data_IF_336158544976
#
_entry.id   IF_336158544976
#
_cell.length_a   1.000
_cell.length_b   1.000
_cell.length_c   1.000
_cell.angle_alpha   90.00
_cell.angle_beta   90.00
_cell.angle_gamma   90.00
#
_symmetry.space_group_name_H-M   'P 1'
#
loop_
_entity.id
_entity.type
_entity.pdbx_description
1 polymer ?
#
# COMPACT_ATOMS: atom_id res chain seq x y z
N UNK A 1 -28.82 -17.20 16.74
CA UNK A 1 -27.94 -16.41 17.45
C UNK A 1 -28.14 -15.75 18.47
N UNK A 2 -27.21 -15.61 19.41
CA UNK A 2 -27.69 -15.13 20.82
C UNK A 2 -27.06 -13.68 20.30
N UNK A 3 -28.47 -12.73 20.28
CA UNK A 3 -28.37 -11.31 20.19
C UNK A 3 -27.49 -10.19 21.25
N UNK A 4 -28.15 -10.53 22.47
CA UNK A 4 -27.30 -10.38 23.15
C UNK A 4 -25.92 -9.95 23.70
N UNK A 5 -25.52 -11.63 23.27
CA UNK A 5 -23.83 -12.02 23.07
C UNK A 5 -23.17 -10.67 22.30
N UNK A 6 -23.90 -10.47 20.81
CA UNK A 6 -23.33 -9.89 19.98
C UNK A 6 -23.72 -8.56 20.74
N UNK A 7 -24.83 -8.27 20.94
CA UNK A 7 -24.40 -6.97 21.39
C UNK A 7 -23.68 -6.06 22.21
N UNK A 8 -23.47 -7.04 23.68
CA UNK A 8 -22.38 -6.80 24.17
C UNK A 8 -21.11 -6.65 23.55
N UNK A 9 -20.64 -7.71 22.31
CA UNK A 9 -19.41 -7.88 21.60
C UNK A 9 -19.42 -6.23 21.02
N UNK A 10 -20.20 -6.28 20.14
CA UNK A 10 -20.27 -4.76 19.72
C UNK A 10 -20.53 -3.57 20.59
N UNK A 11 -20.99 -3.40 21.76
CA UNK A 11 -20.31 -2.22 22.53
C UNK A 11 -19.21 -2.37 23.00
N UNK A 12 -18.40 -3.47 23.21
CA UNK A 12 -16.85 -3.15 23.52
C UNK A 12 -15.74 -3.03 22.32
N UNK A 13 -16.77 -2.60 21.59
CA UNK A 13 -15.79 -2.53 20.49
C UNK A 13 -15.89 -0.80 19.98
N UNK A 14 -17.42 -0.86 19.18
CA UNK A 14 -17.51 1.04 19.46
C UNK A 14 -18.11 1.78 20.58
N UNK A 15 -18.08 2.85 20.45
CA UNK A 15 -17.88 3.86 21.57
C UNK A 15 -19.36 4.37 21.38
N UNK A 16 -20.41 4.11 20.43
CA UNK A 16 -21.96 4.85 20.57
C UNK A 16 -22.94 4.04 20.94
N UNK A 17 -24.24 4.26 21.18
CA UNK A 17 -25.31 3.47 21.40
C UNK A 17 -25.53 2.68 20.14
N UNK A 18 -25.52 1.62 19.90
CA UNK A 18 -25.70 0.76 18.80
C UNK A 18 -27.22 0.94 18.66
N UNK A 19 -27.83 1.11 17.31
CA UNK A 19 -28.91 0.57 16.78
C UNK A 19 -29.42 -0.55 17.49
N UNK A 20 -30.76 -0.59 17.14
CA UNK A 20 -31.32 -1.98 17.57
C UNK A 20 -31.24 -3.49 16.92
N UNK A 21 -30.35 -3.98 16.90
CA UNK A 21 -30.20 -4.42 16.05
C UNK A 21 -31.59 -5.54 15.67
N UNK A 22 -32.21 -5.29 14.55
CA UNK A 22 -32.74 -6.31 13.96
C UNK A 22 -32.52 -7.36 13.53
N UNK A 23 -33.16 -8.85 13.80
CA UNK A 23 -32.38 -9.81 13.56
C UNK A 23 -32.41 -10.24 11.71
N UNK A 24 -31.98 -10.02 11.16
CA UNK A 24 -31.87 -10.08 9.40
C UNK A 24 -31.82 -12.00 9.32
N UNK A 25 -33.05 -11.95 8.76
CA UNK A 25 -33.32 -13.46 8.13
C UNK A 25 -32.39 -13.36 7.20
N UNK A 26 -31.70 -14.13 6.95
CA UNK A 26 -30.87 -14.50 5.27
C UNK A 26 -32.31 -14.76 4.91
N UNK A 27 -32.09 -14.24 3.42
CA UNK A 27 -33.38 -14.92 2.48
C UNK A 27 -32.48 -15.83 2.15
N UNK A 28 -33.43 -17.42 1.89
CA UNK A 28 -32.71 -18.32 1.21
C UNK A 28 -31.99 -18.28 0.23
N UNK A 29 -30.84 -18.30 0.32
CA UNK A 29 -29.84 -18.54 -1.03
C UNK A 29 -28.49 -17.78 -0.74
N UNK A 30 -27.57 -18.02 -0.49
CA UNK A 30 -26.16 -18.11 -1.07
C UNK A 30 -25.76 -16.94 0.52
N UNK A 31 -25.23 -17.46 1.15
CA UNK A 31 -24.45 -16.71 2.68
C UNK A 31 -23.29 -15.79 2.18
N UNK A 32 -23.54 -14.66 1.39
CA UNK A 32 -22.41 -14.05 0.96
C UNK A 32 -21.21 -13.21 2.21
N UNK A 33 -20.89 -13.81 2.38
CA UNK A 33 -19.46 -12.96 3.25
C UNK A 33 -18.97 -11.33 3.05
N UNK A 34 -19.68 -10.67 4.09
CA UNK A 34 -19.15 -9.42 3.95
C UNK A 34 -17.37 -9.83 4.36
N UNK A 35 -16.82 -8.81 4.13
CA UNK A 35 -15.03 -8.47 4.54
C UNK A 35 -14.52 -7.23 4.53
N UNK A 36 -13.56 -7.27 5.16
CA UNK A 36 -13.26 -6.07 4.81
C UNK A 36 -11.51 -6.26 4.36
N UNK A 37 -11.23 -5.39 3.79
CA UNK A 37 -9.59 -5.75 3.19
C UNK A 37 -8.76 -4.37 3.43
N UNK A 38 -8.21 -4.75 4.51
CA UNK A 38 -6.95 -3.39 5.04
C UNK A 38 -5.87 -2.74 3.82
N UNK A 39 -6.11 -1.88 3.40
CA UNK A 39 -4.63 -1.40 2.33
C UNK A 39 -3.82 -0.31 3.52
N UNK A 40 -3.98 0.28 4.16
CA UNK A 40 -3.56 1.14 5.22
C UNK A 40 -3.82 1.17 6.40
N UNK A 41 -2.58 1.24 7.16
CA UNK A 41 -2.84 1.56 8.98
C UNK A 41 -2.18 2.70 9.43
N UNK A 42 -2.82 4.06 9.62
CA UNK A 42 -2.49 5.37 9.54
C UNK A 42 -2.32 6.31 11.39
N UNK A 43 -1.36 5.96 11.75
CA UNK A 43 -1.29 6.64 13.53
C UNK A 43 -1.11 7.94 13.33
N UNK A 44 -2.28 8.52 13.66
CA UNK A 44 -2.27 10.09 13.40
C UNK A 44 -1.63 10.41 14.63
N UNK A 45 -1.18 10.24 15.33
CA UNK A 45 -0.40 10.43 16.66
C UNK A 45 -1.43 11.69 17.12
N UNK A 46 -2.23 11.83 16.94
CA UNK A 46 -3.59 12.85 17.91
C UNK A 46 -3.87 12.05 18.40
N UNK A 47 -4.06 12.30 19.64
CA UNK A 47 -5.75 11.81 20.59
C UNK A 47 -5.43 10.01 20.54
N UNK A 48 -4.10 9.36 20.39
CA UNK A 48 -3.79 8.17 20.25
C UNK A 48 -5.16 7.66 19.67
N UNK A 49 -5.21 7.90 18.04
CA UNK A 49 -6.00 7.28 17.34
C UNK A 49 -5.59 6.71 16.43
N UNK A 50 -5.98 5.78 15.79
CA UNK A 50 -5.23 4.92 14.77
C UNK A 50 -6.49 4.73 13.69
N UNK A 51 -6.42 4.76 12.50
CA UNK A 51 -6.90 4.52 11.26
C UNK A 51 -6.57 3.65 10.27
N UNK A 52 -7.57 2.77 10.17
CA UNK A 52 -7.65 1.47 8.93
C UNK A 52 -8.26 1.77 7.81
N UNK A 53 -7.68 2.08 6.57
CA UNK A 53 -7.80 2.53 4.91
C UNK A 53 -8.46 0.89 4.53
N UNK A 54 -9.68 1.24 3.98
CA UNK A 54 -9.26 -0.10 3.49
C UNK A 54 -10.80 -0.04 2.17
N UNK A 55 -10.77 -1.49 1.66
CA UNK A 55 -12.33 -2.00 0.75
C UNK A 55 -12.93 -2.88 1.76
N UNK A 56 -14.48 -2.30 1.36
CA UNK A 56 -15.25 -3.42 1.52
C UNK A 56 -16.27 -4.32 0.42
N UNK A 57 -16.06 -5.48 0.40
CA UNK A 57 -15.94 -6.42 -0.31
C UNK A 57 -17.50 -7.29 0.25
N UNK A 58 -18.08 -8.31 -0.64
CA UNK A 58 -18.61 -9.68 -0.60
C UNK A 58 -17.98 -11.12 -1.54
N UNK A 59 -18.24 -11.73 -1.01
CA UNK A 59 -17.53 -13.59 -1.55
C UNK A 59 -18.35 -14.51 -0.94
N UNK A 60 -18.30 -14.96 -1.34
CA UNK A 60 -18.42 -16.21 -0.92
C UNK A 60 -17.65 -17.21 0.40
N UNK A 61 -16.72 -16.83 0.35
CA UNK A 61 -15.62 -16.80 2.22
C UNK A 61 -14.80 -16.05 1.65
N UNK A 62 -14.31 -15.71 3.34
CA UNK A 62 -13.12 -14.68 3.50
C UNK A 62 -12.04 -14.70 2.19
N UNK A 63 -11.37 -13.75 2.02
CA UNK A 63 -10.27 -13.62 1.35
C UNK A 63 -8.66 -14.37 1.83
N UNK A 64 -8.48 -14.62 2.93
CA UNK A 64 -8.06 -15.26 2.99
C UNK A 64 -7.85 -17.07 3.40
N UNK A 65 -9.32 -17.14 2.85
CA UNK A 65 -9.62 -18.58 2.32
C UNK A 65 -9.28 -18.70 0.99
N UNK A 66 -9.25 -18.06 0.06
CA UNK A 66 -9.54 -18.19 -1.46
C UNK A 66 -8.03 -18.16 -2.21
N UNK A 67 -8.31 -19.48 -3.23
CA UNK A 67 -7.39 -19.39 -4.05
C UNK A 67 -7.49 -18.99 -5.40
N UNK A 68 -6.09 -18.95 -6.15
CA UNK A 68 -6.44 -18.91 -8.02
C UNK A 68 -7.43 -18.15 -8.49
N UNK A 69 -8.58 -18.79 -9.00
CA UNK A 69 -9.53 -17.73 -9.62
C UNK A 69 -10.99 -17.83 -8.52
N UNK A 70 -10.73 -18.15 -7.23
CA UNK A 70 -11.90 -17.85 -6.50
C UNK A 70 -11.85 -16.56 -6.46
N UNK A 71 -11.37 -15.76 -6.44
CA UNK A 71 -10.77 -14.24 -6.48
C UNK A 71 -11.96 -14.04 -7.27
N UNK A 72 -12.03 -13.96 -8.48
CA UNK A 72 -13.03 -13.55 -9.91
C UNK A 72 -14.52 -13.16 -8.91
N UNK A 73 -14.82 -14.11 -7.89
CA UNK A 73 -16.41 -14.20 -7.25
C UNK A 73 -16.16 -12.58 -6.04
N UNK A 74 -15.11 -12.24 -6.14
CA UNK A 74 -15.35 -11.35 -5.24
C UNK A 74 -15.95 -9.78 -5.84
N UNK A 75 -16.66 -9.39 -4.96
CA UNK A 75 -17.23 -7.99 -5.40
C UNK A 75 -17.34 -7.04 -4.40
N UNK A 76 -16.54 -5.85 -4.77
CA UNK A 76 -15.99 -5.32 -4.36
C UNK A 76 -16.93 -3.87 -4.21
N UNK A 77 -17.79 -3.29 -2.62
CA UNK A 77 -18.54 -2.92 -2.61
C UNK A 77 -18.21 -1.14 -2.60
N UNK A 78 -17.68 -1.06 -1.45
CA UNK A 78 -17.09 0.41 -0.83
C UNK A 78 -16.05 0.43 -0.54
N UNK A 79 -15.38 1.63 0.23
CA UNK A 79 -14.39 1.72 0.71
C UNK A 79 -14.70 2.70 1.73
N UNK A 80 -13.48 2.67 2.83
CA UNK A 80 -13.84 2.98 4.02
C UNK A 80 -12.61 3.26 4.75
N UNK A 81 -12.87 4.09 6.02
CA UNK A 81 -12.13 4.77 6.92
C UNK A 81 -12.43 4.67 8.18
N UNK A 82 -11.83 3.68 8.89
CA UNK A 82 -12.42 3.35 10.35
C UNK A 82 -11.27 3.55 11.24
N UNK A 83 -11.82 4.75 12.22
CA UNK A 83 -11.15 5.73 13.13
C UNK A 83 -11.55 4.99 14.52
N UNK A 84 -10.13 4.57 15.25
CA UNK A 84 -10.29 3.68 16.51
C UNK A 84 -9.24 4.67 17.35
N UNK A 85 -9.47 4.56 18.62
CA UNK A 85 -8.65 5.62 19.59
C UNK A 85 -8.77 4.37 20.56
N UNK A 86 -7.90 4.60 21.12
CA UNK A 86 -6.49 3.96 22.60
C UNK A 86 -7.75 3.65 23.57
N UNK A 87 -8.23 2.73 24.27
CA UNK A 87 -8.97 2.39 25.44
C UNK A 87 -8.66 1.13 25.78
N UNK A 88 -7.82 1.41 27.41
CA UNK A 88 -7.46 0.13 27.50
C UNK A 88 -8.45 -0.79 28.21
N UNK A 89 -10.11 -0.63 28.67
CA UNK A 89 -11.70 -1.21 28.68
C UNK A 89 -11.96 -1.73 27.78
N UNK A 90 -11.41 -1.43 25.93
CA UNK A 90 -11.80 -2.07 25.12
C UNK A 90 -11.36 -3.13 24.68
N UNK A 91 -11.78 -4.40 23.96
CA UNK A 91 -11.78 -5.56 23.28
C UNK A 91 -9.90 -4.98 22.66
N UNK A 92 -8.85 -5.83 23.10
CA UNK A 92 -7.80 -5.17 22.02
C UNK A 92 -7.33 -3.86 22.28
N UNK A 93 -7.55 -3.69 23.40
CA UNK A 93 -7.41 -1.63 23.52
C UNK A 93 -7.56 -0.99 22.47
N UNK A 94 -9.00 -1.35 21.80
CA UNK A 94 -8.71 0.18 21.02
C UNK A 94 -10.85 0.19 20.72
N UNK A 95 -10.90 1.33 20.81
CA UNK A 95 -12.73 1.40 20.02
C UNK A 95 -12.62 1.55 19.20
N UNK A 96 -13.42 1.55 17.91
CA UNK A 96 -14.37 2.54 16.66
C UNK A 96 -14.78 3.76 17.43
N UNK A 97 -14.30 4.80 16.62
CA UNK A 97 -14.99 6.10 17.27
C UNK A 97 -15.36 6.99 15.87
N UNK A 98 -15.19 6.27 14.59
CA UNK A 98 -15.45 6.91 13.49
C UNK A 98 -15.10 5.82 12.29
N UNK A 99 -16.40 6.34 11.73
CA UNK A 99 -16.25 5.27 10.20
C UNK A 99 -16.56 6.40 9.17
N UNK A 100 -16.20 6.37 8.02
CA UNK A 100 -16.81 7.26 6.90
C UNK A 100 -16.05 5.98 5.92
N UNK A 101 -17.39 5.91 4.21
CA UNK A 101 -17.55 5.36 3.70
C UNK A 101 -18.50 6.17 2.45
N UNK A 102 -17.97 4.96 1.14
CA UNK A 102 -18.19 6.14 -0.08
C UNK A 102 -17.29 5.90 -0.88
N UNK A 103 -18.05 5.52 -2.37
CA UNK A 103 -17.39 4.98 -3.51
C UNK A 103 -16.22 6.48 -4.63
N UNK A 104 -16.88 7.93 -3.80
CA UNK A 104 -15.99 8.53 -3.91
C UNK A 104 -15.04 9.30 -3.02
N UNK A 105 -14.95 8.05 -2.06
CA UNK A 105 -13.44 8.40 -1.04
C UNK A 105 -12.20 8.01 -2.00
N UNK A 106 -11.70 8.95 -2.48
CA UNK A 106 -10.19 8.86 -3.08
C UNK A 106 -9.17 8.18 -2.27
N UNK A 107 -9.03 7.19 -2.14
CA UNK A 107 -8.31 6.27 -0.99
C UNK A 107 -6.67 6.88 -1.65
N UNK A 108 -6.35 6.92 -3.05
CA UNK A 108 -5.19 7.62 -3.00
C UNK A 108 -4.51 8.68 -2.16
N UNK A 109 -5.85 9.93 -2.03
CA UNK A 109 -6.17 11.46 -1.58
C UNK A 109 -5.90 11.32 -0.23
N UNK A 110 -6.62 10.26 0.19
CA UNK A 110 -6.93 10.10 1.99
C UNK A 110 -5.56 9.42 2.59
N UNK A 111 -5.11 8.68 1.67
CA UNK A 111 -3.50 8.18 1.75
C UNK A 111 -2.33 9.10 1.87
N UNK A 112 -2.20 10.11 0.82
CA UNK A 112 -1.37 10.92 0.89
C UNK A 112 -1.77 12.22 1.91
N UNK A 113 -2.44 12.89 2.04
CA UNK A 113 -3.51 13.64 3.28
C UNK A 113 -2.75 13.49 4.52
N UNK A 114 -3.35 12.19 4.72
CA UNK A 114 -2.91 11.38 6.61
C UNK A 114 -1.13 11.44 6.21
N UNK A 115 -0.29 11.13 5.61
CA UNK A 115 0.97 11.13 5.63
C UNK A 115 2.04 12.19 4.72
N UNK A 116 0.71 13.00 4.83
CA UNK A 116 1.59 14.02 3.61
C UNK A 116 3.25 14.45 4.37
N UNK A 117 2.81 14.45 5.92
CA UNK A 117 4.75 14.77 6.75
C UNK A 117 5.38 13.23 6.73
N UNK A 118 5.36 12.52 5.71
CA UNK A 118 5.82 11.05 5.92
C UNK A 118 6.70 10.81 5.04
N UNK A 119 6.47 11.71 3.40
CA UNK A 119 7.13 11.70 2.33
C UNK A 119 7.44 12.85 2.03
N UNK A 120 8.31 13.19 1.26
CA UNK A 120 8.83 14.35 0.76
C UNK A 120 8.92 14.05 -0.30
N UNK A 121 8.51 14.99 -1.46
CA UNK A 121 9.20 15.28 -2.78
C UNK A 121 10.29 15.55 -3.07
N UNK A 122 10.44 14.50 -4.18
CA UNK A 122 12.36 14.67 -4.47
C UNK A 122 12.19 14.71 -6.06
N UNK A 123 12.92 15.70 -6.51
CA UNK A 123 12.84 16.07 -8.19
C UNK A 123 14.38 15.93 -8.70
N UNK A 124 14.80 15.37 -9.30
CA UNK A 124 16.13 15.17 -9.88
C UNK A 124 15.77 15.48 -11.36
N UNK A 125 15.54 16.98 -11.54
CA UNK A 125 15.89 18.04 -12.95
C UNK A 125 16.57 17.46 -14.09
N UNK A 126 17.86 16.87 -13.32
CA UNK A 126 19.01 16.68 -14.25
C UNK A 126 18.82 15.22 -15.41
N UNK A 127 17.95 14.18 -14.34
CA UNK A 127 17.86 12.77 -15.02
C UNK A 127 16.48 12.99 -15.42
N UNK A 128 15.47 14.18 -15.05
CA UNK A 128 14.37 14.05 -16.09
C UNK A 128 13.43 12.87 -14.94
N UNK A 129 13.45 13.14 -13.78
CA UNK A 129 12.40 11.85 -12.83
C UNK A 129 11.91 13.10 -11.60
N UNK A 130 10.81 12.39 -10.81
CA UNK A 130 10.59 12.60 -9.76
C UNK A 130 9.96 11.57 -8.97
N UNK A 131 10.18 11.51 -7.77
CA UNK A 131 9.06 10.90 -6.86
C UNK A 131 8.63 11.48 -5.16
N UNK A 132 7.64 10.64 -4.38
CA UNK A 132 8.18 11.03 -3.19
C UNK A 132 8.62 9.85 -2.54
N UNK A 133 9.76 10.16 -1.61
CA UNK A 133 10.67 9.49 -0.89
C UNK A 133 10.45 9.73 0.32
N UNK A 134 10.66 8.36 1.56
CA UNK A 134 10.28 8.21 2.85
C UNK A 134 10.93 9.60 3.56
N UNK A 135 10.00 10.41 4.39
CA UNK A 135 11.04 11.45 5.16
C UNK A 135 11.72 10.88 5.78
N UNK A 136 11.85 9.62 6.42
CA UNK A 136 12.68 8.94 7.34
C UNK A 136 14.22 9.14 6.54
N UNK A 137 14.52 9.33 5.25
CA UNK A 137 15.40 9.63 4.29
C UNK A 137 15.72 11.18 4.35
N UNK A 138 15.79 12.09 5.11
CA UNK A 138 16.16 13.05 5.18
C UNK A 138 17.32 13.99 4.18
N UNK A 139 17.36 15.20 4.35
CA UNK A 139 18.30 15.44 2.78
C UNK A 139 19.78 15.15 3.48
N UNK A 140 20.14 15.07 4.71
CA UNK A 140 21.22 14.72 4.96
C UNK A 140 21.95 12.98 4.41
N UNK A 141 20.84 12.02 4.38
CA UNK A 141 21.17 10.92 4.07
C UNK A 141 21.13 10.95 2.81
N UNK A 142 20.49 11.91 1.95
CA UNK A 142 20.50 11.52 0.55
C UNK A 142 22.23 11.91 0.04
N UNK A 143 22.16 10.83 -0.94
CA UNK A 143 23.62 11.17 -1.88
C UNK A 143 23.14 10.93 -3.45
N UNK A 144 23.51 12.01 -3.97
CA UNK A 144 23.54 11.96 -5.46
C UNK A 144 24.29 12.14 -6.10
N UNK A 145 24.60 11.09 -6.95
CA UNK A 145 25.67 10.62 -8.19
C UNK A 145 25.15 11.31 -9.90
N UNK A 146 25.92 11.08 -10.75
CA UNK A 146 26.04 11.18 -12.07
C UNK A 146 24.60 10.09 -12.40
N UNK A 147 24.28 9.04 -11.70
CA UNK A 147 23.21 8.10 -12.48
C UNK A 147 22.06 8.36 -11.32
N UNK A 148 21.94 9.02 -10.24
CA UNK A 148 20.87 8.94 -9.35
C UNK A 148 20.77 9.74 -7.98
N UNK A 149 20.04 9.02 -7.10
CA UNK A 149 20.29 9.64 -5.54
C UNK A 149 19.90 8.15 -5.05
N UNK A 150 20.54 8.46 -4.01
CA UNK A 150 20.21 7.03 -2.71
C UNK A 150 19.89 7.19 -1.12
N UNK A 151 20.02 6.56 -0.70
CA UNK A 151 20.15 7.01 0.69
C UNK A 151 20.06 5.73 1.90
N UNK A 152 20.42 5.30 2.86
CA UNK A 152 20.54 4.26 3.64
C UNK A 152 20.43 4.87 5.22
N UNK A 153 19.66 4.32 6.17
CA UNK A 153 19.57 4.59 7.42
C UNK A 153 20.63 3.80 8.01
N UNK A 154 21.54 4.53 9.03
CA UNK A 154 22.26 4.28 10.24
C UNK A 154 22.26 2.88 10.59
N UNK A 155 21.04 2.30 10.87
CA UNK A 155 20.60 0.82 11.47
C UNK A 155 20.47 0.27 10.49
N UNK A 156 20.58 0.48 9.02
CA UNK A 156 20.56 -0.64 8.08
C UNK A 156 19.20 -1.31 8.09
N UNK A 157 18.02 -0.49 8.64
CA UNK A 157 16.92 -1.56 8.50
C UNK A 157 15.96 -0.97 7.16
N UNK A 158 16.57 -0.46 6.12
CA UNK A 158 15.94 0.49 5.31
C UNK A 158 17.22 1.18 4.02
N UNK A 159 16.73 0.99 2.67
CA UNK A 159 17.35 2.40 2.19
C UNK A 159 16.62 2.39 0.89
N UNK A 160 16.79 3.19 0.34
CA UNK A 160 16.27 4.05 -1.11
C UNK A 160 17.25 4.17 -1.75
N UNK A 161 16.83 4.02 -3.01
CA UNK A 161 17.72 4.71 -4.69
C UNK A 161 16.46 4.76 -5.68
N UNK A 162 16.85 6.07 -6.22
CA UNK A 162 15.95 5.76 -7.57
C UNK A 162 17.30 6.61 -8.92
N UNK A 163 17.11 5.87 -10.11
CA UNK A 163 18.36 6.15 -11.05
C UNK A 163 17.65 5.76 -12.56
N UNK A 164 18.42 7.03 -13.22
CA UNK A 164 18.24 6.57 -14.29
C UNK A 164 19.18 5.91 -15.25
N UNK A 165 18.67 4.75 -16.21
CA UNK A 165 19.82 3.92 -16.76
C UNK A 165 19.32 4.26 -18.53
N UNK A 166 20.59 3.68 -18.94
CA UNK A 166 20.42 3.67 -20.79
C UNK A 166 19.53 2.69 -21.34
N UNK A 167 18.29 2.82 -22.09
CA UNK A 167 17.83 1.35 -22.77
C UNK A 167 18.40 1.19 -23.97
N UNK A 168 20.27 0.00 -23.81
CA UNK A 168 20.67 0.05 -24.72
C UNK A 168 19.69 -1.33 -25.77
N UNK A 169 19.11 -2.09 -25.12
CA UNK A 169 18.71 -3.40 -25.65
C UNK A 169 17.34 -2.90 -26.39
N UNK A 170 16.81 -1.35 -26.16
CA UNK A 170 15.36 -0.98 -26.75
C UNK A 170 14.04 -1.99 -25.91
N UNK A 171 14.61 -2.23 -24.85
CA UNK A 171 13.39 -3.50 -24.19
C UNK A 171 12.11 -2.35 -24.03
N UNK A 172 10.78 -3.21 -24.26
CA UNK A 172 10.05 -2.69 -23.17
C UNK A 172 9.32 -2.52 -22.07
N UNK A 173 8.67 -2.22 -21.56
CA UNK A 173 8.06 -2.53 -20.21
C UNK A 173 8.19 -3.57 -19.46
N UNK A 174 6.99 -4.34 -20.76
CA UNK A 174 6.80 -5.78 -19.92
C UNK A 174 7.50 -7.07 -20.17
N UNK A 175 8.82 -6.75 -21.42
CA UNK A 175 9.93 -7.52 -21.28
C UNK A 175 10.95 -6.94 -20.18
N UNK A 176 11.16 -6.15 -20.10
CA UNK A 176 12.35 -5.62 -19.28
C UNK A 176 11.78 -6.20 -17.89
N UNK A 177 10.68 -5.44 -16.97
CA UNK A 177 10.18 -6.52 -15.90
C UNK A 177 10.14 -7.86 -15.77
N UNK A 178 9.94 -8.39 -16.72
CA UNK A 178 9.74 -9.78 -16.94
C UNK A 178 11.43 -10.97 -16.97
N UNK A 179 12.47 -9.75 -17.11
CA UNK A 179 13.31 -10.17 -17.50
C UNK A 179 14.46 -10.37 -15.98
N UNK A 180 13.89 -8.96 -15.42
CA UNK A 180 14.23 -9.01 -14.04
C UNK A 180 13.31 -9.25 -12.82
N UNK A 181 12.31 -10.01 -12.96
CA UNK A 181 11.61 -11.26 -12.07
C UNK A 181 11.68 -12.28 -12.42
N UNK A 182 12.21 -12.95 -13.67
CA UNK A 182 12.59 -14.23 -13.91
C UNK A 182 14.19 -14.07 -13.59
N UNK A 183 15.13 -13.58 -12.81
CA UNK A 183 16.37 -14.19 -12.43
C UNK A 183 16.22 -13.98 -11.03
N UNK A 184 15.08 -13.47 -10.07
CA UNK A 184 14.76 -13.15 -8.39
C UNK A 184 14.30 -14.14 -8.21
N UNK A 185 14.23 -15.08 -7.21
CA UNK A 185 13.76 -16.45 -6.66
C UNK A 185 12.57 -15.45 -5.69
N UNK A 186 11.52 -15.92 -6.58
CA UNK A 186 10.35 -15.94 -5.55
C UNK A 186 9.56 -14.44 -6.06
N UNK A 187 9.84 -13.23 -7.00
CA UNK A 187 10.17 -12.57 -7.16
C UNK A 187 8.41 -12.50 -7.81
N UNK A 188 7.60 -11.77 -7.38
CA UNK A 188 6.52 -11.21 -8.18
C UNK A 188 6.49 -9.82 -8.59
N UNK A 189 5.81 -9.85 -9.79
CA UNK A 189 6.04 -9.09 -10.71
C UNK A 189 4.76 -8.29 -11.80
N UNK A 190 4.47 -6.87 -11.64
CA UNK A 190 3.31 -6.16 -12.48
C UNK A 190 4.00 -5.68 -13.18
N UNK A 191 2.85 -5.39 -13.79
CA UNK A 191 2.45 -4.26 -14.87
C UNK A 191 1.52 -3.62 -15.21
N UNK A 192 1.25 -2.21 -15.23
CA UNK A 192 0.49 -1.28 -15.48
C UNK A 192 0.43 -0.57 -16.48
N UNK A 193 0.29 -1.18 -18.18
CA UNK A 193 0.10 -0.17 -19.00
C UNK A 193 -0.35 1.17 -19.36
N UNK A 194 -1.32 0.98 -18.51
CA UNK A 194 -2.25 2.40 -18.65
C UNK A 194 -1.51 3.50 -17.66
N UNK A 195 -0.62 3.43 -17.06
CA UNK A 195 -0.13 4.39 -16.20
C UNK A 195 1.70 3.98 -16.82
N UNK A 196 1.85 3.01 -17.27
CA UNK A 196 3.15 2.79 -17.91
C UNK A 196 4.32 2.35 -16.89
N UNK A 197 3.89 1.74 -15.95
CA UNK A 197 4.86 1.34 -14.74
C UNK A 197 5.12 -0.19 -15.02
N UNK A 198 5.90 -0.32 -14.26
CA UNK A 198 6.13 -2.05 -13.63
C UNK A 198 6.84 -1.96 -12.34
N UNK A 199 6.11 -3.14 -11.48
CA UNK A 199 7.19 -3.41 -10.48
C UNK A 199 7.46 -4.73 -10.12
N UNK A 200 8.53 -4.87 -8.92
CA UNK A 200 9.03 -6.29 -9.02
C UNK A 200 9.38 -6.23 -7.49
N UNK A 201 8.61 -7.52 -6.74
CA UNK A 201 8.82 -7.24 -5.34
C UNK A 201 9.21 -8.88 -5.12
N UNK A 202 10.50 -8.75 -4.31
CA UNK A 202 10.89 -9.97 -3.88
C UNK A 202 11.41 -10.08 -2.46
N UNK A 203 11.92 -11.03 -1.94
CA UNK A 203 12.80 -11.23 -0.41
C UNK A 203 13.94 -11.79 -0.75
N UNK A 204 14.91 -11.30 -0.13
CA UNK A 204 16.34 -11.42 -0.13
C UNK A 204 16.99 -12.53 0.76
N UNK A 205 17.68 -13.51 0.55
CA UNK A 205 18.60 -14.53 1.51
C UNK A 205 18.65 -13.89 2.95
N UNK A 206 19.18 -12.83 3.18
CA UNK A 206 19.21 -11.70 4.23
C UNK A 206 18.44 -11.51 5.14
N UNK A 207 17.22 -11.33 4.39
CA UNK A 207 15.97 -10.74 5.15
C UNK A 207 15.40 -9.62 5.28
N UNK A 208 15.91 -9.21 3.48
CA UNK A 208 15.27 -7.94 3.39
C UNK A 208 13.77 -8.51 2.47
N UNK A 209 12.98 -7.11 2.15
CA UNK A 209 12.32 -7.22 1.30
C UNK A 209 12.18 -5.77 0.38
N UNK A 210 12.83 -6.59 -1.05
CA UNK A 210 13.13 -5.35 -2.07
C UNK A 210 11.47 -4.91 -3.06
N UNK A 211 11.43 -3.86 -3.12
CA UNK A 211 10.46 -3.35 -4.15
C UNK A 211 10.83 -2.30 -5.19
N UNK A 212 10.80 -2.12 -6.44
CA UNK A 212 11.07 -1.96 -7.46
C UNK A 212 10.26 -1.15 -7.83
N UNK A 213 9.95 0.18 -8.78
CA UNK A 213 9.16 0.41 -9.31
C UNK A 213 10.41 0.58 -10.89
N UNK A 214 9.59 0.44 -12.16
CA UNK A 214 9.94 0.93 -13.17
C UNK A 214 9.23 1.37 -14.13
N UNK A 215 10.14 2.48 -15.06
CA UNK A 215 9.33 3.18 -16.12
C UNK A 215 10.16 2.87 -17.14
N UNK A 216 9.81 2.37 -18.70
CA UNK A 216 10.56 2.33 -19.63
C UNK A 216 10.16 3.30 -20.66
N UNK A 217 11.35 3.97 -20.68
CA UNK A 217 11.52 4.54 -22.51
C UNK A 217 11.81 4.25 -23.72
N UNK A 218 11.63 5.05 -24.42
CA UNK A 218 12.81 4.34 -25.68
C UNK A 218 14.36 4.34 -25.30
N UNK A 219 14.73 5.56 -25.18
CA UNK A 219 16.29 6.30 -24.52
C UNK A 219 16.84 5.47 -23.58
N UNK A 220 15.68 5.16 -22.14
CA UNK A 220 15.77 4.94 -20.74
C UNK A 220 15.21 4.15 -19.68
N UNK A 221 15.63 3.86 -19.07
CA UNK A 221 14.87 2.97 -18.22
C UNK A 221 15.70 3.91 -16.67
N UNK A 222 13.78 3.84 -15.90
CA UNK A 222 14.25 4.47 -14.60
C UNK A 222 13.93 3.63 -13.78
N UNK A 223 14.61 3.79 -13.06
CA UNK A 223 14.36 2.57 -11.43
C UNK A 223 14.52 3.15 -10.20
N UNK A 224 13.00 3.06 -9.26
CA UNK A 224 13.04 3.41 -8.05
C UNK A 224 13.14 1.96 -7.38
N UNK A 225 13.88 1.90 -6.35
CA UNK A 225 13.87 0.84 -5.23
C UNK A 225 13.96 0.96 -3.65
N UNK A 226 13.18 0.44 -2.97
CA UNK A 226 12.81 0.54 -1.73
C UNK A 226 12.82 -0.89 -1.36
N UNK A 227 14.46 -0.91 -0.48
CA UNK A 227 14.89 -2.12 0.29
C UNK A 227 14.58 -2.00 1.93
N UNK A 228 13.58 -3.01 2.97
CA UNK A 228 13.67 -2.82 4.36
C UNK A 228 13.73 -4.14 5.02
N UNK A 229 14.69 -4.33 5.65
CA UNK A 229 13.84 -5.68 6.48
C UNK A 229 12.59 -6.07 6.54
N UNK A 230 12.32 -7.30 6.67
CA UNK A 230 11.23 -7.97 6.26
C UNK A 230 10.44 -7.83 7.43
N UNK A 231 11.01 -8.10 9.01
CA UNK A 231 10.50 -7.42 9.61
C UNK A 231 9.90 -6.38 10.48
N UNK A 232 10.53 -5.33 9.49
CA UNK A 232 9.84 -3.95 9.43
C UNK A 232 8.87 -3.54 8.33
N UNK A 233 8.28 -4.94 7.95
CA UNK A 233 7.40 -4.59 7.05
C UNK A 233 6.43 -3.39 7.57
N UNK A 234 5.53 -3.65 8.27
CA UNK A 234 4.92 -3.11 9.19
C UNK A 234 4.80 -1.12 9.13
N UNK A 235 6.12 -0.99 9.18
CA UNK A 235 6.65 0.32 9.03
C UNK A 235 7.06 1.13 7.64
N UNK A 236 6.91 0.35 6.71
CA UNK A 236 7.37 0.28 5.15
C UNK A 236 6.68 0.01 4.17
N UNK A 237 6.10 -0.95 4.06
CA UNK A 237 5.38 -1.31 3.35
C UNK A 237 4.24 -0.56 2.59
N UNK A 238 4.21 0.71 3.30
CA UNK A 238 2.86 1.80 3.00
C UNK A 238 3.59 2.46 1.74
N UNK A 239 5.01 2.88 2.14
CA UNK A 239 6.03 3.77 1.10
C UNK A 239 6.19 2.81 -0.34
N UNK A 240 6.41 1.38 -0.23
CA UNK A 240 5.67 0.87 -2.25
C UNK A 240 4.99 1.21 -2.27
N UNK A 241 3.48 2.18 -1.74
CA UNK A 241 2.54 2.35 -2.80
C UNK A 241 2.79 3.60 -3.33
N UNK A 242 3.31 4.42 -2.28
CA UNK A 242 3.89 5.62 -2.09
C UNK A 242 4.67 6.31 -3.64
N UNK A 243 5.83 5.10 -3.92
CA UNK A 243 6.49 5.00 -4.68
C UNK A 243 6.17 4.57 -6.27
N UNK A 244 5.33 3.84 -6.16
CA UNK A 244 4.56 2.70 -7.48
C UNK A 244 3.89 4.45 -7.87
N UNK A 245 2.85 5.29 -7.00
CA UNK A 245 1.75 6.41 -7.78
C UNK A 245 2.43 7.63 -8.01
N UNK A 246 3.94 8.03 -7.15
CA UNK A 246 4.88 9.03 -7.49
C UNK A 246 5.60 9.30 -8.56
N UNK A 247 6.51 8.14 -8.42
CA UNK A 247 7.20 7.79 -10.02
C UNK A 247 7.07 8.00 -10.94
N UNK A 248 7.58 9.27 -11.48
CA UNK A 248 7.04 9.45 -12.93
C UNK A 248 8.63 10.11 -13.39
N UNK A 249 8.61 10.06 -14.85
CA UNK A 249 9.76 10.94 -15.58
C UNK A 249 9.45 11.52 -16.79
N UNK A 250 9.98 12.54 -17.06
CA UNK A 250 9.93 13.55 -18.07
C UNK A 250 9.53 13.12 -19.06
N UNK A 251 10.06 11.97 -19.92
CA UNK A 251 9.91 11.04 -21.06
C UNK A 251 8.81 10.07 -20.66
N UNK A 252 8.32 9.61 -20.14
CA UNK A 252 7.25 9.30 -19.84
C UNK A 252 5.74 9.67 -19.96
N UNK A 253 5.54 11.12 -19.52
CA UNK A 253 4.58 12.13 -19.61
C UNK A 253 4.27 12.46 -21.06
N UNK A 254 4.82 12.23 -22.02
CA UNK A 254 4.65 12.57 -23.39
C UNK A 254 3.73 11.22 -24.30
N UNK A 255 3.08 10.35 -23.78
CA UNK A 255 1.97 9.75 -24.04
C UNK A 255 0.76 9.34 -23.93
#
# INVERSE_FOLDING_TARGET
TDTAAQKTLLSSIFDAQLPELTAVTAADGESNYIGFRPVTVNNTGENNTLQIIGEIYTASKPLSEMSGTEFTDVTWLDRGIFTFRSDASALNGFRLVGFSSGTDLNMEEAFMEYNADTVVEYVNSKLGFTLSSPAVFDDELLKEDETGVSAELPDKSASFFARRIQNTDQSDLQSYVNVIASGLNGAKATVNDMNNYGTVAYTTDDGYTVFDVYLVSENYIYQAELKFLTEKSGDYSMYCSYLENSFASEEGAQG
#
